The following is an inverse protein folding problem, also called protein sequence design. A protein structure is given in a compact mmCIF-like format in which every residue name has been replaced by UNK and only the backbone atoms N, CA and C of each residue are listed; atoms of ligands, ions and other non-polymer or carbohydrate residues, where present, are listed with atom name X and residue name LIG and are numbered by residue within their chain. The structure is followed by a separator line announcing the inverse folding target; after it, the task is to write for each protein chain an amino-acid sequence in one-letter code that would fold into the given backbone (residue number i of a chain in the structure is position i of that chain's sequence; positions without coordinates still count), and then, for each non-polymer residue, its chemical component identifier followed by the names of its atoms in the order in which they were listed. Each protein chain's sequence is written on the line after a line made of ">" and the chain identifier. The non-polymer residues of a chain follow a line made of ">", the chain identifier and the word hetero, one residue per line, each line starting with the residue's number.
data_IF_702907096159
#
_entry.id   IF_702907096159
#
_cell.length_a   1.000
_cell.length_b   1.000
_cell.length_c   1.000
_cell.angle_alpha   90.00
_cell.angle_beta   90.00
_cell.angle_gamma   90.00
#
_symmetry.space_group_name_H-M   'P 1'
#
loop_
_entity.id
_entity.type
_entity.pdbx_description
1 polymer ?
#
# COMPACT_ATOMS: atom_id res chain seq x y z
N UNK A 1 -9.01 7.73 -16.22
CA UNK A 1 -8.31 9.16 -15.48
C UNK A 1 -8.50 8.72 -13.76
N UNK A 2 -9.62 7.62 -13.62
CA UNK A 2 -9.58 7.81 -12.47
C UNK A 2 -8.31 7.12 -11.52
N UNK A 3 -7.64 6.46 -12.10
CA UNK A 3 -6.19 5.46 -12.15
C UNK A 3 -4.90 6.33 -11.71
N UNK A 4 -5.30 7.12 -12.81
CA UNK A 4 -3.70 8.44 -12.60
C UNK A 4 -4.27 9.17 -11.19
N UNK A 5 -5.58 9.70 -10.89
CA UNK A 5 -5.80 10.38 -10.03
C UNK A 5 -5.61 9.20 -8.54
N UNK A 6 -5.74 8.25 -8.22
CA UNK A 6 -5.75 7.33 -7.37
C UNK A 6 -4.03 7.44 -6.93
N UNK A 7 -3.15 6.89 -8.31
CA UNK A 7 -1.46 7.17 -8.19
C UNK A 7 -1.27 8.36 -7.55
N UNK A 8 -1.67 9.37 -8.08
CA UNK A 8 -1.35 11.05 -7.40
C UNK A 8 -1.61 11.05 -5.86
N UNK A 9 -2.72 10.75 -5.19
CA UNK A 9 -3.75 10.54 -4.25
C UNK A 9 -2.47 9.56 -3.12
N UNK A 10 -2.19 8.60 -3.74
CA UNK A 10 -1.12 7.96 -3.19
C UNK A 10 0.44 7.97 -2.76
N UNK A 11 0.81 8.79 -3.71
CA UNK A 11 2.04 9.53 -3.78
C UNK A 11 1.77 11.24 -2.97
N UNK A 12 1.02 11.44 -2.60
CA UNK A 12 0.65 12.56 -1.77
C UNK A 12 0.65 12.22 -0.29
N UNK A 13 -0.08 11.30 -0.04
CA UNK A 13 0.22 10.64 1.51
C UNK A 13 1.60 9.79 1.46
N UNK A 14 2.19 9.18 0.79
CA UNK A 14 3.79 9.16 0.59
C UNK A 14 4.56 10.20 1.43
N UNK A 15 4.33 11.68 0.59
CA UNK A 15 4.56 12.51 1.05
C UNK A 15 4.74 13.09 2.22
N UNK A 16 3.48 13.38 2.78
CA UNK A 16 3.05 14.02 3.78
C UNK A 16 3.82 12.87 5.06
N UNK A 17 3.38 11.24 4.64
CA UNK A 17 4.47 10.09 5.54
C UNK A 17 6.03 10.96 5.82
N UNK A 18 6.51 11.48 4.64
CA UNK A 18 8.10 11.65 5.00
C UNK A 18 8.47 12.74 5.48
N UNK A 19 7.41 13.87 5.58
CA UNK A 19 7.62 14.77 6.08
C UNK A 19 7.59 14.81 7.46
N UNK A 20 6.33 13.71 8.07
CA UNK A 20 6.18 13.45 9.67
C UNK A 20 7.03 12.81 10.07
N UNK A 21 7.76 11.55 9.45
CA UNK A 21 8.92 11.11 9.75
C UNK A 21 10.24 12.15 10.35
N UNK A 22 10.36 12.78 8.80
CA UNK A 22 11.54 14.13 9.34
C UNK A 22 11.03 15.32 10.26
N UNK A 23 9.75 15.45 10.50
CA UNK A 23 9.17 16.23 11.95
C UNK A 23 9.78 15.66 12.86
N UNK A 24 9.13 14.34 13.35
CA UNK A 24 8.98 13.70 14.40
C UNK A 24 10.82 13.27 14.87
N UNK A 25 11.79 12.92 13.74
CA UNK A 25 12.63 13.19 14.17
C UNK A 25 13.94 14.06 14.43
N UNK A 26 13.69 15.08 14.20
CA UNK A 26 13.77 17.16 14.51
C UNK A 26 12.96 17.39 15.78
N UNK A 27 12.03 16.97 15.53
CA UNK A 27 11.25 17.15 17.43
C UNK A 27 12.17 16.52 18.23
N UNK A 28 12.41 14.90 18.16
CA UNK A 28 12.72 13.85 19.03
C UNK A 28 14.46 14.47 19.65
N UNK A 29 14.90 15.32 18.67
CA UNK A 29 16.75 15.46 19.00
C UNK A 29 15.80 16.61 20.02
N UNK A 30 15.20 17.54 19.66
CA UNK A 30 14.94 19.01 20.20
C UNK A 30 14.48 18.64 21.40
N UNK A 31 13.65 17.60 21.65
CA UNK A 31 13.23 17.69 22.92
C UNK A 31 13.18 16.02 23.93
N UNK A 32 14.57 16.26 24.63
CA UNK A 32 14.96 14.53 25.16
C UNK A 32 13.73 13.57 25.27
N UNK A 33 12.94 14.35 26.46
CA UNK A 33 11.56 13.62 26.83
C UNK A 33 10.39 13.04 26.06
N UNK A 34 10.57 13.43 24.51
CA UNK A 34 10.10 12.97 23.53
C UNK A 34 10.65 12.00 22.83
N UNK A 35 11.91 12.05 22.95
CA UNK A 35 12.39 11.48 21.98
C UNK A 35 12.02 9.53 21.42
N UNK A 36 11.79 8.62 22.74
CA UNK A 36 11.35 7.31 22.35
C UNK A 36 10.06 7.27 21.38
N UNK A 37 8.74 8.19 22.42
CA UNK A 37 7.97 8.69 21.52
C UNK A 37 8.06 8.90 19.89
N UNK A 38 9.05 10.00 19.06
CA UNK A 38 9.35 10.16 18.14
C UNK A 38 9.53 9.07 17.76
N UNK A 39 10.43 8.33 18.14
CA UNK A 39 11.15 7.04 17.63
C UNK A 39 9.56 6.06 16.75
N UNK A 40 8.63 5.83 18.00
CA UNK A 40 7.90 5.08 17.73
C UNK A 40 7.02 5.42 16.66
N UNK A 41 6.87 6.90 16.52
CA UNK A 41 5.95 7.60 14.97
C UNK A 41 6.74 7.58 13.92
N UNK A 42 8.26 7.72 13.82
CA UNK A 42 8.79 7.40 12.67
C UNK A 42 8.38 5.91 12.30
N UNK A 43 8.95 5.19 13.19
CA UNK A 43 8.36 3.72 13.01
C UNK A 43 7.58 3.31 12.24
N UNK A 44 6.16 4.01 12.95
CA UNK A 44 4.91 3.17 12.49
C UNK A 44 4.50 4.04 11.35
N UNK A 45 4.62 5.43 10.98
CA UNK A 45 4.72 6.38 9.74
C UNK A 45 5.72 5.30 8.68
N UNK A 46 6.82 5.27 8.78
CA UNK A 46 7.23 4.04 7.94
C UNK A 46 6.68 2.92 7.61
N UNK A 47 6.48 2.18 8.40
CA UNK A 47 5.50 0.86 8.13
C UNK A 47 4.13 1.11 7.21
N UNK A 48 3.80 2.10 7.39
CA UNK A 48 2.87 2.99 6.80
C UNK A 48 3.70 3.27 5.10
N UNK A 49 4.38 3.93 5.06
CA UNK A 49 4.85 4.57 3.58
C UNK A 49 5.12 3.39 3.01
N UNK A 50 5.50 2.27 4.18
CA UNK A 50 6.21 0.92 2.98
C UNK A 50 4.73 0.35 2.39
N UNK A 51 3.85 0.34 2.80
CA UNK A 51 2.33 -0.58 2.60
C UNK A 51 2.10 0.76 1.42
N UNK A 52 1.91 2.07 1.50
CA UNK A 52 1.57 2.79 0.42
C UNK A 52 2.79 2.63 -1.13
N UNK A 53 3.67 2.09 -0.78
CA UNK A 53 4.42 2.21 -1.85
C UNK A 53 4.23 1.20 -2.49
N UNK A 54 3.67 -0.16 -1.66
CA UNK A 54 2.84 -1.34 -2.12
C UNK A 54 1.78 -1.09 -2.95
N UNK A 55 1.40 -0.05 -2.67
CA UNK A 55 -0.54 0.49 -2.75
C UNK A 55 0.09 0.91 -4.41
N UNK A 56 0.88 2.04 -4.24
CA UNK A 56 1.39 2.18 -5.56
C UNK A 56 1.92 2.07 -6.80
N UNK A 57 2.37 0.81 -5.80
CA UNK A 57 3.17 -0.36 -7.53
C UNK A 57 1.81 -1.01 -8.10
N UNK A 58 1.16 -1.54 -6.84
CA UNK A 58 -0.18 -2.07 -7.53
C UNK A 58 -0.66 -1.34 -8.76
N UNK A 59 -1.27 -0.11 -8.12
CA UNK A 59 -2.04 1.06 -8.58
C UNK A 59 -1.15 1.31 -10.31
N UNK A 60 -0.21 1.39 -9.78
CA UNK A 60 0.58 1.51 -11.59
C UNK A 60 0.73 -0.06 -12.39
N UNK A 61 0.66 -1.22 -11.65
CA UNK A 61 0.24 -2.40 -12.63
C UNK A 61 -0.84 -2.54 -13.35
N UNK A 62 -1.97 -1.81 -12.14
CA UNK A 62 -3.46 -1.86 -12.90
C UNK A 62 -3.23 -1.03 -14.20
N UNK A 63 -3.27 -0.01 -13.79
CA UNK A 63 -2.55 1.33 -15.32
C UNK A 63 -2.11 0.82 -16.34
N UNK A 64 -0.93 0.00 -15.80
CA UNK A 64 -0.05 -0.53 -17.12
C UNK A 64 -1.26 -1.95 -17.68
N UNK A 65 -1.57 -2.80 -16.94
CA UNK A 65 -2.29 -3.66 -17.70
C UNK A 65 -3.45 -3.39 -18.86
N UNK A 66 -4.05 -1.91 -18.63
CA UNK A 66 -5.12 -1.64 -19.09
C UNK A 66 -6.39 -2.45 -19.12
N UNK A 67 -6.45 -3.15 -17.99
CA UNK A 67 -7.49 -3.72 -17.65
C UNK A 67 -8.58 -2.73 -16.46
N UNK A 68 -9.79 -3.16 -16.81
CA UNK A 68 -10.72 -2.61 -15.56
C UNK A 68 -10.21 -2.75 -14.12
N UNK A 69 -9.99 -1.49 -13.87
CA UNK A 69 -9.65 -1.09 -12.20
C UNK A 69 -10.92 -2.16 -11.34
N UNK A 70 -11.95 -2.78 -11.85
CA UNK A 70 -13.15 -3.26 -11.20
C UNK A 70 -12.38 -4.94 -11.02
N UNK A 71 -11.06 -5.08 -11.66
CA UNK A 71 -10.83 -6.30 -11.02
C UNK A 71 -9.91 -5.92 -10.11
N UNK A 72 -9.40 -4.80 -9.16
CA UNK A 72 -8.54 -4.52 -8.25
C UNK A 72 -9.46 -4.14 -7.27
N UNK A 73 -10.11 -5.02 -6.61
CA UNK A 73 -10.88 -4.31 -5.17
C UNK A 73 -10.41 -2.98 -4.56
N UNK A 74 -9.18 -3.40 -3.90
CA UNK A 74 -8.56 -2.84 -3.12
C UNK A 74 -8.49 -1.11 -3.96
N UNK A 75 -7.89 -1.32 -4.90
CA UNK A 75 -7.64 0.02 -5.45
C UNK A 75 -9.13 1.17 -5.82
N UNK A 76 -10.01 0.08 -5.88
CA UNK A 76 -11.54 0.85 -5.96
C UNK A 76 -11.75 1.07 -4.59
N UNK A 77 -11.95 0.41 -3.71
CA UNK A 77 -12.31 0.58 -2.35
C UNK A 77 -11.21 2.38 -1.66
N UNK A 78 -10.13 2.32 -2.60
CA UNK A 78 -8.93 3.50 -2.13
C UNK A 78 -9.44 4.51 -2.81
N UNK A 79 -10.44 4.70 -3.46
CA UNK A 79 -10.76 6.51 -4.63
C UNK A 79 -12.00 6.91 -3.31
N UNK A 80 -12.70 6.06 -2.36
CA UNK A 80 -13.48 6.46 -1.58
C UNK A 80 -13.14 7.52 -0.72
N UNK A 81 -13.77 8.72 -0.41
CA UNK A 81 -13.52 10.06 0.48
C UNK A 81 -13.54 9.37 1.84
N UNK A 82 -14.54 8.10 1.77
CA UNK A 82 -14.10 7.73 3.58
C UNK A 82 -13.27 6.44 3.52
N UNK A 83 -11.99 6.40 2.71
CA UNK A 83 -11.41 5.01 2.02
C UNK A 83 -10.33 5.46 3.73
N UNK A 84 -9.65 4.14 3.62
CA UNK A 84 -8.27 3.99 4.73
C UNK A 84 -7.24 5.26 4.27
N UNK A 85 -7.00 5.32 2.99
CA UNK A 85 -5.82 6.05 2.79
C UNK A 85 -6.38 7.68 2.92
N UNK A 86 -7.66 7.81 2.87
CA UNK A 86 -7.80 9.54 2.96
C UNK A 86 -8.09 9.46 4.31
N UNK A 87 -8.16 8.59 5.25
CA UNK A 87 -8.74 8.71 6.65
C UNK A 87 -7.00 8.71 7.36
N UNK A 88 -6.08 8.06 6.59
CA UNK A 88 -4.50 7.94 7.08
C UNK A 88 -4.21 9.42 6.33
N UNK A 89 -4.46 10.53 5.48
CA UNK A 89 -4.04 11.39 5.19
C UNK A 89 -4.24 12.12 5.75
N UNK A 90 -5.55 12.83 6.34
CA UNK A 90 -6.22 13.31 7.79
C UNK A 90 -5.23 12.86 9.14
N UNK A 91 -4.98 12.59 9.21
CA UNK A 91 -4.65 11.69 10.48
C UNK A 91 -3.04 12.04 10.36
N UNK A 92 -2.09 12.01 9.40
CA UNK A 92 -0.96 12.54 9.12
C UNK A 92 -0.91 13.87 9.39
N UNK A 93 -1.99 14.36 8.34
CA UNK A 93 -1.41 16.07 8.56
C UNK A 93 -2.21 16.77 9.42
N UNK A 94 -3.15 15.96 10.64
CA UNK A 94 -2.87 16.21 11.98
C UNK A 94 -1.92 16.13 12.92
N UNK A 95 -0.88 15.26 12.50
CA UNK A 95 0.10 14.75 13.36
C UNK A 95 1.44 16.00 12.62
N UNK A 96 1.58 16.67 11.59
CA UNK A 96 2.24 17.29 11.73
C UNK A 96 2.22 18.51 12.52
N UNK A 97 0.97 19.59 12.41
CA UNK A 97 1.15 20.72 13.71
C UNK A 97 1.94 20.42 14.82
N UNK A 98 2.00 19.20 15.52
CA UNK A 98 1.84 18.69 16.23
C UNK A 98 3.62 18.36 17.15
N UNK A 99 4.06 18.21 15.85
CA UNK A 99 5.60 17.46 15.15
C UNK A 99 6.72 18.72 14.95
N UNK A 100 5.54 19.77 15.56
CA UNK A 100 6.50 21.42 14.87
C UNK A 100 7.68 21.59 15.48
N UNK A 101 9.03 21.96 14.80
CA UNK A 101 9.80 21.74 15.26
C UNK A 101 9.85 23.34 16.33
N UNK A 102 10.84 22.66 17.35
CA UNK A 102 10.38 23.95 18.40
C UNK A 102 11.69 24.74 18.33
N UNK A 103 11.70 26.06 18.34
CA UNK A 103 12.36 27.17 18.44
C UNK A 103 13.49 26.71 19.85
N UNK A 104 15.12 27.27 19.60
CA UNK A 104 15.59 27.29 20.80
C UNK A 104 15.33 27.80 22.16
N UNK A 105 14.39 28.68 22.12
CA UNK A 105 14.03 29.16 23.51
C UNK A 105 12.99 28.73 24.07
N UNK A 106 12.15 27.82 23.33
CA UNK A 106 10.91 26.86 23.39
C UNK A 106 11.27 25.36 23.83
N UNK A 107 12.34 24.92 23.67
CA UNK A 107 12.27 23.71 24.60
C UNK A 107 12.28 22.99 25.51
N UNK A 108 12.58 24.08 26.61
CA UNK A 108 11.69 23.82 28.01
C UNK A 108 10.18 23.85 28.55
N UNK A 109 9.72 24.66 27.23
CA UNK A 109 8.15 24.84 27.19
C UNK A 109 7.68 23.38 26.76
N UNK A 110 8.10 23.20 25.77
CA UNK A 110 7.71 21.73 25.05
C UNK A 110 7.98 20.68 25.75
N UNK A 111 9.12 20.50 26.97
CA UNK A 111 9.27 19.64 27.39
C UNK A 111 8.09 19.11 28.56
N UNK A 112 7.89 20.83 29.17
CA UNK A 112 6.95 20.80 30.20
C UNK A 112 5.05 20.19 29.83
N UNK A 113 5.54 20.38 28.35
CA UNK A 113 3.99 20.03 27.93
C UNK A 113 4.08 18.86 27.33
N UNK A 114 5.06 17.94 26.95
CA UNK A 114 5.16 17.08 26.48
C UNK A 114 3.99 15.83 26.93
N UNK A 115 3.88 15.88 27.94
CA UNK A 115 3.24 14.40 28.87
C UNK A 115 1.61 15.04 28.63
N UNK A 116 0.97 16.01 28.16
CA UNK A 116 -0.10 16.21 27.54
C UNK A 116 -0.15 16.24 26.04
N UNK A 117 0.84 16.26 25.58
CA UNK A 117 0.43 16.61 23.88
C UNK A 117 0.71 14.95 23.39
N UNK A 118 1.64 13.68 24.69
CA UNK A 118 1.72 12.87 24.08
C UNK A 118 0.00 11.72 23.98
N UNK A 119 -0.66 12.09 25.03
CA UNK A 119 -2.25 11.35 24.37
C UNK A 119 -2.37 11.62 23.51
N UNK A 120 -2.44 12.67 22.43
CA UNK A 120 -2.88 13.13 21.71
C UNK A 120 -2.20 12.60 20.04
N UNK A 121 -0.75 12.41 20.57
CA UNK A 121 -0.49 11.78 19.57
C UNK A 121 -0.50 10.68 19.10
N UNK A 122 -0.69 9.57 20.64
CA UNK A 122 -0.79 8.29 20.05
C UNK A 122 -2.50 7.72 20.03
N UNK A 123 -3.33 8.55 20.34
CA UNK A 123 -4.40 8.54 19.49
C UNK A 123 -4.41 8.50 18.20
N UNK A 124 -3.99 9.68 17.54
CA UNK A 124 -3.53 9.50 15.99
C UNK A 124 -2.89 8.37 15.78
N UNK A 125 -1.49 8.17 15.79
CA UNK A 125 -1.30 6.70 16.30
C UNK A 125 -1.98 5.47 16.23
N UNK A 126 -2.89 5.84 16.49
CA UNK A 126 -3.66 4.15 16.35
C UNK A 126 -5.00 4.20 15.68
N UNK A 127 -4.85 5.25 15.15
CA UNK A 127 -5.88 5.12 13.79
C UNK A 127 -5.04 4.98 13.39
N UNK A 128 -4.00 5.52 12.82
CA UNK A 128 -3.03 5.23 11.64
C UNK A 128 -3.06 3.75 12.02
N UNK A 129 -2.66 2.88 12.86
CA UNK A 129 -2.25 1.84 12.71
C UNK A 129 -3.17 0.89 12.38
N UNK A 130 -4.80 1.34 13.21
CA UNK A 130 -5.80 0.63 12.62
C UNK A 130 -6.25 0.53 10.92
N UNK A 131 -5.67 1.59 10.33
CA UNK A 131 -6.21 2.19 8.71
C UNK A 131 -4.74 1.58 8.05
N UNK A 132 -3.65 1.06 8.90
CA UNK A 132 -2.57 0.35 8.24
C UNK A 132 -3.02 -1.05 8.36
N UNK A 133 -3.57 -1.86 9.15
CA UNK A 133 -4.36 -3.27 9.07
C UNK A 133 -4.72 -3.60 7.83
N UNK A 134 -6.11 -2.40 7.77
CA UNK A 134 -7.40 -2.32 6.58
C UNK A 134 -6.44 -2.53 5.17
N UNK A 135 -5.54 -1.21 4.78
CA UNK A 135 -4.86 -1.56 3.59
C UNK A 135 -3.82 -2.76 3.47
N UNK A 136 -3.05 -2.96 4.08
CA UNK A 136 -2.78 -4.28 4.32
C UNK A 136 -2.96 -5.75 4.17
N UNK A 137 -4.09 -5.76 4.35
CA UNK A 137 -5.59 -6.68 4.21
C UNK A 137 -5.85 -6.43 2.79
N UNK A 138 -6.33 -5.40 2.28
CA UNK A 138 -6.87 -5.66 1.25
C UNK A 138 -6.14 -5.18 0.20
N UNK A 139 -4.74 -5.24 0.33
CA UNK A 139 -3.48 -5.67 -0.55
C UNK A 139 -3.31 -7.41 -0.97
N UNK A 140 -3.27 -7.71 0.58
CA UNK A 140 -3.19 -9.27 0.35
C UNK A 140 -4.22 -10.00 -0.61
N UNK A 141 -5.66 -9.21 -0.10
CA UNK A 141 -6.54 -10.13 -0.90
C UNK A 141 -6.41 -9.83 -2.58
N UNK A 142 -5.86 -8.51 -3.16
CA UNK A 142 -5.79 -8.54 -4.03
C UNK A 142 -4.32 -9.19 -5.16
N UNK A 143 -4.27 -9.17 -3.95
CA UNK A 143 -2.38 -10.25 -4.49
C UNK A 143 -2.63 -11.92 -4.71
N UNK A 144 -3.30 -11.97 -3.97
CA UNK A 144 -4.04 -13.69 -4.27
C UNK A 144 -4.40 -13.93 -5.00
N UNK A 145 -5.87 -13.18 -5.06
CA UNK A 145 -6.54 -12.81 -6.25
C UNK A 145 -6.06 -13.29 -7.78
N UNK A 146 -5.03 -12.25 -7.55
CA UNK A 146 -4.04 -12.66 -8.86
C UNK A 146 -3.22 -13.76 -9.12
N UNK A 147 -2.76 -14.44 -8.10
CA UNK A 147 -2.24 -15.57 -7.83
C UNK A 147 -3.14 -16.72 -8.63
N UNK A 148 -4.42 -16.55 -7.99
CA UNK A 148 -5.03 -17.65 -7.99
C UNK A 148 -5.93 -17.37 -9.51
N UNK A 149 -5.94 -16.18 -10.00
CA UNK A 149 -6.24 -16.03 -11.66
C UNK A 149 -5.19 -16.67 -12.30
N UNK A 150 -4.12 -16.10 -12.17
CA UNK A 150 -2.85 -16.95 -13.22
C UNK A 150 -2.74 -18.57 -12.94
N UNK A 151 -2.78 -18.94 -11.95
CA UNK A 151 -2.45 -20.86 -11.36
C UNK A 151 -3.80 -21.30 -12.21
N UNK A 152 -4.92 -20.45 -12.43
CA UNK A 152 -6.05 -20.94 -13.55
C UNK A 152 -5.90 -20.97 -14.89
N UNK A 153 -4.99 -19.83 -15.18
CA UNK A 153 -4.48 -19.61 -16.88
C UNK A 153 -3.24 -20.11 -17.19
N UNK A 154 -2.15 -20.92 -15.93
CA UNK A 154 -1.13 -21.63 -16.42
C UNK A 154 -2.26 -23.23 -16.49
N UNK A 155 -3.27 -23.82 -15.52
CA UNK A 155 -4.02 -25.07 -15.72
C UNK A 155 -4.42 -25.01 -17.20
N UNK A 156 -5.44 -24.23 -17.55
CA UNK A 156 -5.90 -24.09 -18.97
C UNK A 156 -5.06 -23.85 -20.11
N UNK A 157 -3.79 -23.46 -19.81
CA UNK A 157 -2.95 -23.67 -21.04
C UNK A 157 -2.48 -24.56 -21.08
N UNK A 158 -2.00 -25.66 -19.94
CA UNK A 158 -1.59 -26.86 -20.03
C UNK A 158 -2.40 -27.93 -20.35
N UNK A 159 -3.47 -27.85 -20.31
CA UNK A 159 -4.61 -28.46 -20.86
C UNK A 159 -4.89 -28.25 -22.20
N UNK A 160 -4.72 -27.29 -22.65
CA UNK A 160 -4.71 -26.84 -24.27
C UNK A 160 -3.44 -27.55 -24.72
N UNK A 161 -2.16 -27.85 -24.50
CA UNK A 161 -0.80 -28.08 -24.37
C UNK A 161 -0.98 -29.53 -24.94
N UNK A 162 -1.73 -30.30 -23.98
CA UNK A 162 -1.85 -31.68 -24.28
C UNK A 162 -3.03 -31.64 -25.18
N UNK A 163 -4.28 -31.39 -25.68
CA UNK A 163 -4.87 -31.08 -26.50
C UNK A 163 -4.73 -31.21 -27.45
N UNK A 164 -3.86 -30.28 -27.85
CA UNK A 164 -3.09 -29.78 -29.11
C UNK A 164 -2.17 -31.47 -29.82
N UNK A 165 -1.70 -32.19 -28.51
CA UNK A 165 -0.03 -33.04 -28.56
C UNK A 165 -1.30 -34.20 -28.97
N UNK A 166 -2.18 -34.20 -28.72
CA UNK A 166 -2.60 -35.81 -28.48
C UNK A 166 -3.88 -35.47 -30.24
N UNK A 167 -4.02 -34.17 -30.65
CA UNK A 167 -4.49 -33.87 -31.37
C UNK A 167 -3.54 -34.16 -32.89
N UNK A 168 -2.27 -33.69 -32.74
CA UNK A 168 -1.50 -33.44 -33.73
C UNK A 168 -0.60 -35.14 -33.65
N UNK A 169 -0.65 -35.77 -32.78
CA UNK A 169 -0.32 -37.61 -32.94
C UNK A 169 -1.60 -38.30 -33.54
N UNK A 170 -2.57 -38.07 -33.47
CA UNK A 170 -3.67 -38.46 -33.82
C UNK A 170 -3.84 -38.13 -35.15
N UNK A 171 -3.32 -37.18 -36.02
CA UNK A 171 -3.47 -36.69 -37.29
C UNK A 171 -2.24 -37.31 -37.71
N UNK A 172 -1.38 -37.32 -37.16
CA UNK A 172 0.48 -38.15 -38.03
C UNK A 172 -0.08 -39.79 -38.02
N UNK A 173 -0.79 -40.63 -37.25
CA UNK A 173 -1.00 -41.43 -37.31
C UNK A 173 -1.99 -42.02 -38.23
N UNK A 174 -3.05 -41.21 -38.73
CA UNK A 174 -3.75 -41.29 -39.97
C UNK A 174 -3.61 -41.15 -41.17
N UNK A 175 -2.54 -39.90 -41.32
CA UNK A 175 -1.67 -39.88 -42.62
C UNK A 175 -0.58 -41.28 -42.79
N UNK A 176 -0.13 -41.55 -41.65
CA UNK A 176 0.64 -43.08 -41.79
C UNK A 176 -0.88 -44.12 -42.75
N UNK A 177 -1.39 -44.42 -42.20
CA UNK A 177 -2.42 -45.31 -42.09
C UNK A 177 -2.10 -45.17 -43.65
N UNK A 178 -2.79 -44.33 -44.21
CA UNK A 178 -3.42 -43.58 -45.65
C UNK A 178 -2.09 -44.12 -46.69
N UNK A 179 -1.09 -44.30 -46.29
CA UNK A 179 0.47 -44.73 -47.04
C UNK A 179 0.64 -45.92 -47.46
N UNK A 180 0.10 -46.98 -46.90
CA UNK A 180 0.33 -47.98 -46.31
C UNK A 180 -0.23 -48.77 -47.06
N UNK A 181 -1.48 -48.76 -47.76
CA UNK A 181 -2.72 -49.54 -48.67
C UNK A 181 -1.93 -49.29 -49.76
#
# INVERSE_FOLDING_TARGET
>A
MAELALVSSIIAVIQISRDVITQAYKYGQAVKSAKEDMQRVQAEVQDLEDILGKLKDLARRAEASGRSLTLWPTLVSLQDPTSSLHKCQKELEKLQPGLTPVGFWEKSKARALWPHKQNGIYQILDTIRQQKVHLAEALNIDQTGQVLETAQVVEDTAKLQIAHKDVSQSTEAKVKGLKGE
#
